data_IF_911465898432
#
_entry.id   IF_911465898432
#
_cell.length_a   1.000
_cell.length_b   1.000
_cell.length_c   1.000
_cell.angle_alpha   90.00
_cell.angle_beta   90.00
_cell.angle_gamma   90.00
#
_symmetry.space_group_name_H-M   'P 1'
#
loop_
_entity.id
_entity.type
_entity.pdbx_description
1 polymer ?
#
# COMPACT_ATOMS: atom_id res chain seq x y z
N UNK A 1 15.19 2.90 -7.99
CA UNK A 1 14.16 2.78 -8.10
C UNK A 1 13.85 1.79 -6.35
N UNK A 2 14.01 1.40 -5.81
CA UNK A 2 13.62 0.52 -4.36
C UNK A 2 13.56 1.34 -2.98
N UNK A 3 14.13 2.64 -3.75
CA UNK A 3 14.33 3.20 -1.98
C UNK A 3 13.20 4.23 -1.82
N UNK A 4 12.10 4.36 -2.97
CA UNK A 4 10.96 5.08 -3.16
C UNK A 4 9.58 4.15 -3.05
N UNK A 5 9.79 2.97 -3.34
CA UNK A 5 8.65 1.77 -2.75
C UNK A 5 8.52 1.74 -1.39
N UNK A 6 9.73 1.85 -0.37
CA UNK A 6 9.49 1.27 0.55
C UNK A 6 8.80 2.86 1.53
N UNK A 7 9.32 4.00 0.81
CA UNK A 7 8.65 5.04 1.15
C UNK A 7 6.95 5.57 1.00
N UNK A 8 6.59 4.66 -0.14
CA UNK A 8 5.34 4.34 -0.32
C UNK A 8 4.63 3.38 0.42
N UNK A 9 4.81 2.59 0.49
CA UNK A 9 4.85 1.63 1.27
C UNK A 9 4.40 2.11 2.86
N UNK A 10 5.23 2.44 3.53
CA UNK A 10 5.43 3.26 4.66
C UNK A 10 4.30 4.96 4.89
N UNK A 11 4.02 5.38 3.58
CA UNK A 11 2.84 6.41 3.38
C UNK A 11 1.55 5.63 3.52
N UNK A 12 1.24 4.68 2.89
CA UNK A 12 0.33 3.82 2.72
C UNK A 12 -0.24 3.38 3.52
N UNK A 13 0.15 2.47 4.50
CA UNK A 13 0.51 2.07 5.65
C UNK A 13 -0.12 3.09 6.84
N UNK A 14 0.18 4.31 7.20
CA UNK A 14 0.00 5.38 7.69
C UNK A 14 -1.55 6.09 7.17
N UNK A 15 -1.45 6.10 6.21
CA UNK A 15 -3.11 6.00 5.82
C UNK A 15 -3.87 5.51 5.96
N UNK A 16 -3.61 4.34 5.45
CA UNK A 16 -4.92 2.94 6.18
C UNK A 16 -4.73 2.79 7.34
N UNK A 17 -3.98 2.72 8.72
CA UNK A 17 -3.62 3.18 9.78
C UNK A 17 -5.06 3.91 10.83
N UNK A 18 -4.69 5.62 9.93
CA UNK A 18 -5.77 6.60 10.29
C UNK A 18 -7.09 6.00 9.94
N UNK A 19 -7.26 5.57 8.91
CA UNK A 19 -8.77 5.29 7.62
C UNK A 19 -9.12 4.02 9.24
N UNK A 20 -8.33 3.35 9.82
CA UNK A 20 -8.63 2.29 10.27
C UNK A 20 -9.45 2.45 11.60
N UNK A 21 -8.73 3.67 12.33
CA UNK A 21 -8.98 4.29 13.48
C UNK A 21 -10.07 5.46 13.22
N UNK A 22 -10.15 5.99 11.97
CA UNK A 22 -11.51 6.87 11.72
C UNK A 22 -12.17 6.19 11.60
N UNK A 23 -12.29 5.22 10.67
CA UNK A 23 -13.86 4.56 10.70
C UNK A 23 -14.13 3.17 11.89
N UNK A 24 -13.59 3.56 13.29
CA UNK A 24 -14.06 2.95 14.45
C UNK A 24 -13.78 1.09 14.63
N UNK A 25 -13.24 0.59 13.16
CA UNK A 25 -12.84 -0.64 12.82
C UNK A 25 -11.54 -1.41 13.83
N UNK A 26 -10.78 -0.24 14.30
CA UNK A 26 -9.41 -0.68 15.36
C UNK A 26 -10.47 -0.32 16.64
N UNK A 27 -9.86 -1.00 17.65
CA UNK A 27 -10.06 -0.97 19.24
C UNK A 27 -8.93 -1.18 19.67
N UNK A 28 -8.48 -0.15 19.94
CA UNK A 28 -7.02 0.06 21.05
C UNK A 28 -7.13 -0.92 22.07
N UNK A 29 -8.32 -1.04 22.70
CA UNK A 29 -8.08 -1.95 23.58
C UNK A 29 -7.96 -3.59 23.40
N UNK A 30 -7.17 -4.45 24.03
CA UNK A 30 -6.90 -5.42 23.40
C UNK A 30 -6.62 -6.14 22.01
N UNK A 31 -5.99 -4.95 21.37
CA UNK A 31 -6.06 -5.12 19.91
C UNK A 31 -4.54 -6.05 20.10
N UNK A 32 -3.74 -5.73 20.53
CA UNK A 32 -2.01 -7.08 20.67
C UNK A 32 -2.36 -8.58 21.15
N UNK A 33 -3.45 -9.08 21.77
CA UNK A 33 -3.92 -10.24 22.45
C UNK A 33 -4.24 -10.66 21.55
N UNK A 34 -5.10 -10.35 20.66
CA UNK A 34 -6.08 -11.20 19.48
C UNK A 34 -4.95 -11.14 18.07
N UNK A 35 -3.81 -11.01 17.99
CA UNK A 35 -3.00 -11.23 16.90
C UNK A 35 -2.61 -12.95 16.83
N UNK A 36 -2.90 -13.36 15.62
CA UNK A 36 -2.56 -14.70 14.82
C UNK A 36 -1.35 -14.14 13.11
N UNK A 37 -0.69 -14.23 14.11
CA UNK A 37 0.61 -14.26 13.13
C UNK A 37 0.34 -14.61 11.32
N UNK A 38 -0.28 -16.00 11.31
CA UNK A 38 -0.91 -16.58 9.97
C UNK A 38 -1.61 -15.27 9.03
N UNK A 39 -2.88 -15.08 9.72
CA UNK A 39 -3.71 -14.13 9.30
C UNK A 39 -3.12 -12.69 9.60
N UNK A 40 -2.17 -11.84 9.87
CA UNK A 40 -1.37 -10.81 9.84
C UNK A 40 -0.42 -10.46 8.68
N UNK A 41 0.06 -11.69 8.49
CA UNK A 41 0.99 -11.99 7.14
C UNK A 41 0.17 -11.94 5.98
N UNK A 42 -0.77 -12.63 5.70
CA UNK A 42 -2.05 -12.41 4.92
C UNK A 42 -2.61 -11.30 4.32
N UNK A 43 -3.10 -10.49 5.62
CA UNK A 43 -3.48 -9.25 5.46
C UNK A 43 -2.28 -8.50 4.88
N UNK A 44 -1.16 -8.25 5.28
CA UNK A 44 0.22 -7.32 4.82
C UNK A 44 0.06 -7.43 3.19
N UNK A 45 0.24 -8.91 2.96
CA UNK A 45 -0.27 -8.97 1.54
C UNK A 45 -1.51 -8.33 1.10
N UNK A 46 -2.47 -8.52 1.18
CA UNK A 46 -3.32 -7.70 0.64
C UNK A 46 -3.17 -6.45 0.62
N UNK A 47 -2.86 -6.28 1.98
CA UNK A 47 -2.78 -4.59 1.81
C UNK A 47 -1.67 -4.50 1.07
N UNK A 48 -0.28 -4.93 0.74
CA UNK A 48 0.19 -4.42 -0.33
C UNK A 48 -0.33 -4.34 -1.99
N UNK A 49 -1.47 -5.10 -2.14
CA UNK A 49 -1.92 -5.50 -3.36
C UNK A 49 -3.33 -4.55 -3.58
N UNK A 50 -3.86 -4.13 -2.49
CA UNK A 50 -4.93 -2.83 -2.27
C UNK A 50 -4.52 -1.67 -2.41
N UNK A 51 -3.44 -1.42 -1.85
CA UNK A 51 -2.46 -0.09 -2.40
C UNK A 51 -2.19 0.14 -3.57
N UNK A 52 -1.66 -1.19 -4.24
CA UNK A 52 -1.29 -0.72 -5.89
C UNK A 52 -2.29 -0.60 -6.52
N UNK A 53 -3.47 -1.19 -6.46
CA UNK A 53 -4.79 -1.70 -7.10
C UNK A 53 -5.45 -0.14 -7.11
N UNK A 54 -5.26 0.60 -5.49
CA UNK A 54 -6.18 2.25 -5.18
C UNK A 54 -5.08 2.72 -5.90
N UNK A 55 -3.98 2.42 -5.80
CA UNK A 55 -3.10 3.86 -6.33
C UNK A 55 -3.31 3.86 -8.33
N UNK A 56 -3.34 2.48 -8.66
CA UNK A 56 -4.10 2.80 -10.70
C UNK A 56 -4.90 3.10 -10.51
N UNK A 57 -6.19 2.58 -9.77
CA UNK A 57 -8.19 3.15 -9.75
C UNK A 57 -7.60 4.67 -9.91
N UNK A 58 -7.02 5.21 -8.87
CA UNK A 58 -7.29 6.78 -9.19
C UNK A 58 -6.97 7.16 -10.17
N UNK A 59 -5.25 6.86 -11.03
CA UNK A 59 -4.90 6.66 -12.17
C UNK A 59 -5.27 6.96 -13.45
N UNK A 60 -6.60 5.93 -13.57
CA UNK A 60 -7.49 5.67 -14.46
C UNK A 60 -8.38 6.76 -14.02
N UNK A 61 -9.02 6.82 -12.70
CA UNK A 61 -10.16 7.61 -12.68
C UNK A 61 -10.45 9.08 -13.73
N UNK A 62 -9.57 9.41 -13.98
CA UNK A 62 -9.16 10.93 -15.13
C UNK A 62 -9.48 10.32 -16.18
N UNK A 63 -9.36 9.21 -16.64
CA UNK A 63 -9.66 8.84 -18.08
C UNK A 63 -11.44 8.29 -18.02
N UNK A 64 -11.35 7.63 -16.62
CA UNK A 64 -12.62 6.71 -16.42
C UNK A 64 -13.96 8.12 -16.58
N UNK A 65 -13.22 9.11 -15.92
CA UNK A 65 -14.00 10.48 -16.14
C UNK A 65 -14.47 10.79 -17.24
N UNK A 66 -13.07 11.24 -17.67
CA UNK A 66 -13.50 11.93 -19.35
C UNK A 66 -14.28 11.01 -20.11
N UNK A 67 -13.84 9.35 -20.41
CA UNK A 67 -15.06 9.14 -21.29
C UNK A 67 -16.26 8.74 -20.84
N UNK A 68 -16.78 8.94 -19.58
CA UNK A 68 -18.29 8.79 -18.84
C UNK A 68 -18.93 10.08 -19.26
N UNK A 69 -17.95 11.04 -19.43
CA UNK A 69 -18.42 12.60 -19.48
C UNK A 69 -19.36 12.53 -21.27
N UNK A 70 -18.66 11.97 -22.09
CA UNK A 70 -19.06 11.79 -23.21
C UNK A 70 -20.29 10.62 -23.81
N UNK A 71 -19.82 9.77 -23.09
CA UNK A 71 -21.18 8.49 -22.57
C UNK A 71 -22.12 9.11 -22.14
N UNK A 72 -22.01 9.86 -21.33
CA UNK A 72 -23.27 10.64 -20.29
C UNK A 72 -24.27 11.38 -21.52
N UNK A 73 -23.34 12.17 -21.92
CA UNK A 73 -23.97 13.27 -23.27
C UNK A 73 -25.01 12.31 -24.31
N UNK A 74 -24.06 11.21 -25.15
CA UNK A 74 -24.48 10.14 -25.75
C UNK A 74 -25.57 9.31 -25.23
N UNK A 75 -25.54 8.47 -23.90
CA UNK A 75 -26.83 8.07 -23.51
C UNK A 75 -27.90 8.93 -22.85
N UNK A 76 -27.70 9.79 -22.51
CA UNK A 76 -28.39 10.62 -21.29
C UNK A 76 -28.88 9.88 -20.04
N UNK A 77 -27.23 9.03 -19.43
CA UNK A 77 -27.37 7.99 -18.60
C UNK A 77 -26.61 8.63 -17.73
N UNK A 78 -26.69 8.78 -16.69
CA UNK A 78 -25.87 9.23 -15.04
C UNK A 78 -25.28 8.83 -14.97
N UNK A 79 -23.15 8.76 -15.36
CA UNK A 79 -22.58 8.12 -15.39
C UNK A 79 -21.84 6.50 -14.74
N UNK A 80 -22.43 6.27 -16.24
CA UNK A 80 -22.73 4.51 -15.90
C UNK A 80 -20.98 3.87 -16.18
N UNK A 81 -20.45 4.45 -16.37
CA UNK A 81 -18.82 3.63 -16.13
C UNK A 81 -18.58 4.27 -14.72
N UNK A 82 -18.77 5.05 -13.80
CA UNK A 82 -17.94 5.82 -12.63
C UNK A 82 -19.08 4.38 -11.91
N UNK A 83 -20.21 3.91 -11.61
CA UNK A 83 -21.25 3.13 -11.32
C UNK A 83 -20.44 1.94 -11.65
N UNK A 84 -20.14 1.64 -12.70
CA UNK A 84 -19.84 0.03 -13.02
C UNK A 84 -18.24 0.01 -12.08
N UNK A 85 -17.84 1.20 -11.82
CA UNK A 85 -16.29 0.99 -11.55
C UNK A 85 -16.38 0.81 -9.81
N UNK A 86 -17.00 2.10 -9.11
CA UNK A 86 -17.72 2.04 -7.88
C UNK A 86 -17.90 0.47 -7.18
N UNK A 87 -19.20 -0.66 -8.32
CA UNK A 87 -19.49 -1.76 -7.92
C UNK A 87 -18.29 -2.57 -8.06
N UNK A 88 -17.90 -3.00 -8.90
CA UNK A 88 -16.93 -3.91 -9.00
C UNK A 88 -15.37 -3.60 -8.47
N UNK A 89 -15.04 -2.45 -8.58
CA UNK A 89 -13.47 -2.16 -7.53
C UNK A 89 -14.09 -1.54 -6.66
N UNK A 90 -15.10 -1.00 -5.89
CA UNK A 90 -14.91 -0.22 -4.60
C UNK A 90 -15.47 -1.02 -3.73
N UNK A 91 -16.97 -2.00 -4.37
CA UNK A 91 -17.73 -2.54 -3.33
C UNK A 91 -17.06 -4.44 -3.17
N UNK A 92 -16.89 -4.66 -4.41
CA UNK A 92 -16.52 -5.87 -4.67
C UNK A 92 -14.75 -6.10 -3.70
N UNK A 93 -13.93 -5.36 -4.58
CA UNK A 93 -12.78 -5.56 -4.28
C UNK A 93 -11.97 -4.93 -3.26
N UNK A 94 -12.19 -3.69 -3.08
CA UNK A 94 -11.65 -2.88 -1.75
C UNK A 94 -12.84 -3.05 -0.54
N UNK A 95 -13.57 -3.17 -1.10
CA UNK A 95 -14.46 -3.14 0.82
C UNK A 95 -14.57 -4.96 0.80
N UNK A 96 -15.38 -5.43 -0.20
CA UNK A 96 -15.86 -7.31 0.10
C UNK A 96 -14.60 -7.93 0.07
N UNK A 97 -13.76 -8.02 -0.48
CA UNK A 97 -12.97 -8.65 -0.20
C UNK A 97 -11.35 -8.10 0.48
N UNK A 98 -11.60 -7.64 0.53
CA UNK A 98 -10.10 -6.94 1.94
C UNK A 98 -10.32 -6.08 2.82
N UNK A 99 -11.52 -5.05 3.07
CA UNK A 99 -11.85 -4.55 4.18
C UNK A 99 -12.90 -5.26 5.12
N UNK A 100 -14.13 -5.83 4.76
CA UNK A 100 -14.69 -6.87 5.31
C UNK A 100 -14.03 -8.28 5.77
N UNK A 101 -13.21 -8.73 4.64
CA UNK A 101 -12.61 -10.02 4.46
C UNK A 101 -11.56 -9.79 6.18
N UNK A 102 -11.27 -8.94 6.54
CA UNK A 102 -10.10 -9.33 7.54
C UNK A 102 -10.66 -8.06 8.99
N UNK A 103 -10.06 -8.58 9.63
CA UNK A 103 -10.50 -7.49 11.52
C UNK A 103 -9.68 -6.53 11.52
N UNK A 104 -9.89 -5.18 11.79
CA UNK A 104 -8.91 -4.09 12.26
C UNK A 104 -7.70 -4.56 12.72
N UNK A 105 -7.94 -5.03 13.48
CA UNK A 105 -6.59 -5.90 14.57
C UNK A 105 -5.78 -6.17 13.53
N UNK A 106 -6.10 -6.99 12.56
CA UNK A 106 -4.98 -8.37 11.51
C UNK A 106 -4.31 -6.89 10.62
N UNK A 107 -5.61 -6.12 9.99
CA UNK A 107 -4.88 -4.91 9.18
C UNK A 107 -3.94 -4.14 9.77
N UNK A 108 -4.20 -3.55 11.03
CA UNK A 108 -3.17 -3.06 11.69
C UNK A 108 -1.82 -3.49 12.19
N UNK A 109 -2.06 -4.55 12.45
CA UNK A 109 -0.71 -5.71 12.27
C UNK A 109 -0.18 -5.39 11.20
N UNK A 110 -0.73 -5.77 10.12
CA UNK A 110 -0.46 -5.60 8.55
C UNK A 110 0.19 -4.38 8.30
N UNK A 111 0.19 -3.22 8.95
CA UNK A 111 0.53 -1.95 8.37
C UNK A 111 1.77 -1.86 9.56
N UNK A 112 2.09 -2.43 10.90
CA UNK A 112 2.88 -2.20 11.45
C UNK A 112 3.77 -3.15 10.94
N UNK A 113 3.87 -4.43 10.47
CA UNK A 113 5.00 -5.21 9.69
C UNK A 113 5.42 -4.48 8.24
N UNK A 114 4.40 -4.02 7.67
CA UNK A 114 4.92 -3.35 6.35
C UNK A 114 5.81 -2.01 6.78
N UNK A 115 5.49 -1.33 7.71
CA UNK A 115 6.32 0.14 8.25
C UNK A 115 7.66 -0.55 8.65
N UNK A 116 7.96 -2.02 9.85
CA UNK A 116 8.99 -2.63 10.29
C UNK A 116 10.03 -3.01 9.10
N UNK A 117 9.91 -3.54 7.49
CA UNK A 117 10.05 -4.20 6.64
C UNK A 117 10.17 -2.74 6.04
N UNK A 118 10.00 -1.76 5.86
CA UNK A 118 10.26 -0.56 5.29
C UNK A 118 11.77 -0.04 5.80
N UNK A 119 11.49 0.18 7.38
CA UNK A 119 12.37 0.73 8.29
C UNK A 119 13.64 -0.09 7.95
N UNK A 120 13.58 -1.53 8.21
CA UNK A 120 14.66 -2.07 7.93
C UNK A 120 15.06 -1.94 6.61
N UNK A 121 14.76 -1.95 5.59
CA UNK A 121 15.67 -1.93 4.18
C UNK A 121 15.87 -0.69 4.41
N UNK A 122 15.58 0.78 4.52
CA UNK A 122 15.99 2.15 4.88
C UNK A 122 17.34 2.06 5.65
N UNK A 123 17.48 1.41 6.47
CA UNK A 123 18.74 1.43 7.62
C UNK A 123 19.53 0.33 6.98
N UNK A 124 19.47 -0.85 6.33
CA UNK A 124 20.19 -1.71 5.62
C UNK A 124 21.04 -0.70 4.75
N UNK A 125 20.04 -0.02 3.56
CA UNK A 125 20.61 0.67 2.33
C UNK A 125 21.81 1.07 2.84
N UNK A 126 21.72 2.13 3.70
CA UNK A 126 23.56 2.74 3.71
C UNK A 126 24.64 2.18 4.19
N UNK A 127 24.21 1.31 4.48
CA UNK A 127 25.29 -0.02 5.41
C UNK A 127 26.10 -0.57 4.04
N UNK A 128 24.92 -1.06 3.15
CA UNK A 128 25.69 -1.47 1.89
C UNK A 128 26.61 -0.38 1.15
N UNK A 129 26.00 0.49 0.95
CA UNK A 129 26.47 1.87 -0.33
C UNK A 129 27.78 2.40 0.88
N UNK A 130 28.03 2.03 2.09
CA UNK A 130 29.10 2.37 2.59
C UNK A 130 30.36 1.54 2.61
N UNK A 131 29.79 -0.01 2.54
CA UNK A 131 30.52 -0.87 2.44
C UNK A 131 31.45 -1.08 0.78
N UNK A 132 29.80 -0.76 -0.37
CA UNK A 132 30.64 -0.94 -1.69
C UNK A 132 31.86 0.65 -1.88
N UNK A 133 31.52 1.93 -1.64
CA UNK A 133 32.81 2.81 -1.68
C UNK A 133 33.54 2.78 -0.75
N UNK A 134 33.72 1.77 0.21
CA UNK A 134 35.10 1.53 0.81
C UNK A 134 36.03 0.60 0.18
N UNK A 135 35.21 -0.55 -0.45
CA UNK A 135 35.87 -1.54 -1.48
C UNK A 135 36.77 -0.57 -2.93
N UNK A 136 36.05 0.02 -3.35
CA UNK A 136 36.16 0.86 -5.17
C UNK A 136 37.36 1.61 -4.48
N UNK A 137 37.48 2.54 -3.48
CA UNK A 137 39.02 3.35 -2.94
C UNK A 137 39.91 2.63 -2.33
N UNK A 138 39.94 1.26 -1.96
CA UNK A 138 40.83 0.71 -1.70
C UNK A 138 42.10 -0.34 -2.81
N UNK A 139 40.23 -0.60 -3.96
CA UNK A 139 41.08 -1.01 -5.33
C UNK A 139 41.48 0.23 -6.11
N UNK A 140 41.30 1.39 -5.49
CA UNK A 140 42.31 2.83 -6.76
C UNK A 140 43.41 2.86 -5.86
N UNK A 141 44.09 2.94 -4.66
CA UNK A 141 45.02 3.35 -4.25
C UNK A 141 45.87 1.65 -4.53
N UNK A 142 45.53 0.31 -4.67
CA UNK A 142 46.48 -0.74 -5.20
C UNK A 142 46.57 -0.33 -6.66
N UNK A 143 45.83 0.19 -7.49
CA UNK A 143 46.32 0.55 -8.85
C UNK A 143 47.34 1.61 -9.14
N UNK A 144 47.46 2.24 -7.67
CA UNK A 144 48.99 3.35 -7.89
C UNK A 144 49.93 4.12 -7.45
N UNK A 145 50.01 2.60 -6.61
CA UNK A 145 51.93 1.84 -5.96
C UNK A 145 51.91 0.47 -7.19
#
# INVERSE_FOLDING_TARGET
MIKNWNSFLMVSGIIISIILFASGKLQLEGALDQINLEDSIIAALKTILVTIAASVTIFLMIIVLLIDVLITILLRSEFPITNLVFEYVYLQFFRGWYWDAHSGNSIFMACIILFGIGLISLYISPFRRRKKKFIYHKKSEKLKN
#
